data_IF_511071762999
#
_entry.id   IF_511071762999
#
_cell.length_a   1.000
_cell.length_b   1.000
_cell.length_c   1.000
_cell.angle_alpha   90.00
_cell.angle_beta   90.00
_cell.angle_gamma   90.00
#
_symmetry.space_group_name_H-M   'P 1'
#
loop_
_entity.id
_entity.type
_entity.pdbx_description
1 polymer ?
#
# COMPACT_ATOMS: atom_id res chain seq x y z
N UNK A 1 -13.06 -9.98 21.76
CA UNK A 1 -11.67 -8.50 22.02
C UNK A 1 -10.78 -8.74 21.18
N UNK A 2 -10.17 -7.86 21.38
CA UNK A 2 -9.08 -7.39 20.42
C UNK A 2 -8.05 -8.40 20.66
N UNK A 3 -6.83 -9.07 19.93
CA UNK A 3 -5.92 -9.80 19.91
C UNK A 3 -4.54 -8.88 19.77
N UNK A 4 -3.26 -8.87 20.35
CA UNK A 4 -2.57 -8.49 19.43
C UNK A 4 -1.46 -10.05 19.15
N UNK A 5 -0.26 -10.19 18.02
CA UNK A 5 0.32 -11.19 17.94
C UNK A 5 1.25 -10.60 17.45
N UNK A 6 2.72 -11.46 17.64
CA UNK A 6 3.80 -10.90 17.22
C UNK A 6 4.35 -11.20 15.64
N UNK A 7 3.36 -11.81 15.18
CA UNK A 7 3.60 -12.33 13.71
C UNK A 7 2.41 -12.45 12.93
N UNK A 8 2.20 -12.58 12.04
CA UNK A 8 1.28 -13.01 10.99
C UNK A 8 1.22 -14.73 11.19
N UNK A 9 0.01 -14.93 11.45
CA UNK A 9 -0.62 -16.55 11.25
C UNK A 9 -1.37 -17.00 10.09
N UNK A 10 -0.78 -18.25 10.07
CA UNK A 10 -2.34 -18.49 8.58
C UNK A 10 -3.41 -18.57 8.48
N UNK A 11 -4.40 -18.15 10.05
CA UNK A 11 -5.63 -17.01 10.07
C UNK A 11 -5.79 -16.26 9.82
N UNK A 12 -4.64 -15.48 9.30
CA UNK A 12 -4.52 -14.13 8.82
C UNK A 12 -4.15 -14.05 7.44
N UNK A 13 -3.41 -14.56 7.20
CA UNK A 13 -3.28 -14.65 5.47
C UNK A 13 -4.32 -14.82 4.83
N UNK A 14 -5.13 -15.91 5.62
CA UNK A 14 -6.22 -16.39 5.04
C UNK A 14 -7.52 -15.26 5.05
N UNK A 15 -7.42 -14.46 5.89
CA UNK A 15 -7.98 -13.66 5.93
C UNK A 15 -8.13 -12.93 5.02
N UNK A 16 -6.55 -12.06 4.90
CA UNK A 16 -5.75 -11.23 3.91
C UNK A 16 -6.43 -11.54 2.61
N UNK A 17 -6.28 -12.84 2.22
CA UNK A 17 -6.59 -13.19 1.09
C UNK A 17 -8.01 -12.79 0.46
N UNK A 18 -9.13 -13.19 1.57
CA UNK A 18 -10.30 -12.76 1.09
C UNK A 18 -10.59 -11.36 0.78
N UNK A 19 -9.79 -10.12 0.95
CA UNK A 19 -10.42 -9.11 1.41
C UNK A 19 -9.56 -8.61 -0.16
N UNK A 20 -11.01 -7.99 -0.91
CA UNK A 20 -11.01 -7.19 -2.31
C UNK A 20 -10.50 -5.88 -2.16
N UNK A 21 -10.12 -5.26 -1.16
CA UNK A 21 -9.35 -4.04 -0.55
C UNK A 21 -8.58 -3.80 1.17
N UNK A 22 -7.91 -2.87 0.81
CA UNK A 22 -7.31 -2.76 2.19
C UNK A 22 -7.14 -1.12 2.43
N UNK A 23 -6.71 -0.94 3.49
CA UNK A 23 -6.25 0.88 3.09
C UNK A 23 -4.46 0.43 4.16
N UNK A 24 -3.90 1.82 3.59
CA UNK A 24 -2.85 2.24 4.56
C UNK A 24 -2.71 3.34 5.08
N UNK A 25 -1.77 3.51 5.95
CA UNK A 25 -1.72 4.85 7.16
C UNK A 25 -0.54 4.85 7.21
N UNK A 26 -0.45 6.14 7.04
CA UNK A 26 1.34 6.36 6.97
C UNK A 26 1.58 8.06 7.64
N UNK A 27 2.41 8.87 8.23
CA UNK A 27 2.05 9.79 8.82
C UNK A 27 3.65 10.33 8.69
N UNK A 28 3.80 11.82 8.63
CA UNK A 28 5.30 12.11 8.94
C UNK A 28 5.80 12.46 10.44
N UNK A 29 6.54 13.08 10.71
CA UNK A 29 6.66 13.15 12.02
C UNK A 29 6.60 14.12 12.70
N UNK A 30 6.17 15.70 11.51
CA UNK A 30 5.63 16.70 12.16
C UNK A 30 4.43 16.57 12.62
N UNK A 31 4.22 17.55 13.90
CA UNK A 31 3.31 17.25 14.61
C UNK A 31 2.18 17.80 13.75
N UNK A 32 2.40 19.29 12.98
CA UNK A 32 1.43 19.79 11.88
C UNK A 32 1.28 19.44 10.33
N UNK A 33 1.84 17.85 10.58
CA UNK A 33 1.91 17.13 8.61
C UNK A 33 0.72 16.69 8.83
N UNK A 34 0.08 16.13 7.53
CA UNK A 34 -1.12 15.26 7.55
C UNK A 34 -1.00 13.96 7.51
N UNK A 35 -1.99 13.10 8.47
CA UNK A 35 -1.65 11.46 8.07
C UNK A 35 -2.35 10.64 6.47
N UNK A 36 -1.58 10.24 6.23
CA UNK A 36 -2.46 10.10 4.89
C UNK A 36 -3.16 8.58 5.33
N UNK A 37 -4.10 8.63 4.35
CA UNK A 37 -5.50 6.92 4.81
C UNK A 37 -5.39 6.99 3.40
N UNK A 38 -5.42 6.12 2.47
CA UNK A 38 -5.38 5.73 1.45
C UNK A 38 -5.71 4.12 0.55
N UNK A 39 -6.97 3.98 0.43
CA UNK A 39 -7.79 2.53 0.03
C UNK A 39 -6.84 2.20 -1.17
N UNK A 40 -7.10 0.89 -1.47
CA UNK A 40 -6.13 -0.03 -1.90
C UNK A 40 -6.80 -1.36 -2.36
N UNK A 41 -6.75 -1.67 -3.54
CA UNK A 41 -7.34 -2.44 -4.67
C UNK A 41 -6.64 -3.74 -4.98
N UNK A 42 -7.06 -4.04 -6.62
CA UNK A 42 -6.78 -4.69 -7.36
C UNK A 42 -5.83 -5.82 -7.38
N UNK A 43 -5.73 -6.58 -6.51
CA UNK A 43 -5.38 -7.59 -6.06
C UNK A 43 -3.52 -7.24 -5.65
N UNK A 44 -2.81 -6.21 -5.14
CA UNK A 44 -2.01 -5.40 -5.18
C UNK A 44 -1.32 -5.48 -3.99
N UNK A 45 -1.81 -6.49 -2.91
CA UNK A 45 -1.23 -7.02 -1.63
C UNK A 45 -0.57 -8.61 -1.52
N UNK A 46 0.27 -8.40 -1.11
CA UNK A 46 1.20 -9.87 -1.15
C UNK A 46 1.55 -9.85 0.47
N UNK A 47 1.49 -11.11 0.95
CA UNK A 47 2.63 -11.87 2.14
C UNK A 47 3.45 -12.75 1.72
N UNK A 48 4.96 -12.04 1.95
CA UNK A 48 6.30 -12.75 1.63
C UNK A 48 6.33 -13.70 2.76
N UNK A 49 6.07 -13.73 3.99
CA UNK A 49 6.33 -14.08 4.82
C UNK A 49 5.84 -14.08 5.84
N UNK A 50 5.99 -14.82 7.47
CA UNK A 50 5.08 -14.51 8.86
C UNK A 50 5.48 -12.72 8.88
N UNK A 51 6.08 -12.06 9.03
CA UNK A 51 7.12 -11.02 9.40
C UNK A 51 7.55 -9.69 8.23
N UNK A 52 6.92 -10.04 6.66
CA UNK A 52 6.80 -9.08 6.07
C UNK A 52 6.07 -8.96 4.88
N UNK A 53 5.70 -8.38 4.34
CA UNK A 53 4.41 -7.76 3.25
C UNK A 53 4.84 -7.34 2.37
N UNK A 54 4.39 -6.86 1.05
CA UNK A 54 4.51 -5.81 -0.02
C UNK A 54 3.38 -5.57 -0.23
N UNK A 55 3.19 -4.28 -0.92
CA UNK A 55 1.73 -3.91 -2.30
C UNK A 55 2.27 -3.38 -3.02
N UNK A 56 1.67 -3.71 -4.28
CA UNK A 56 2.12 -2.67 -5.78
C UNK A 56 1.42 -1.41 -5.76
N UNK A 57 2.31 -0.26 -5.27
CA UNK A 57 1.59 0.99 -5.64
C UNK A 57 1.73 1.40 -6.95
N UNK A 58 0.28 1.78 -7.40
CA UNK A 58 -0.50 2.45 -8.83
C UNK A 58 0.07 3.68 -8.62
N UNK A 59 0.19 4.55 -10.39
CA UNK A 59 0.19 5.73 -10.24
C UNK A 59 -0.82 6.50 -9.64
N UNK A 60 -1.03 7.64 -9.03
CA UNK A 60 -1.86 8.11 -8.28
C UNK A 60 -1.60 9.85 -8.46
N UNK A 61 -2.42 10.34 -7.62
CA UNK A 61 -2.28 12.16 -7.48
C UNK A 61 -1.38 12.39 -6.63
N UNK A 62 -1.03 11.60 -6.09
CA UNK A 62 -0.03 11.90 -4.44
C UNK A 62 0.72 10.34 -4.53
N UNK A 63 1.82 10.96 -3.30
CA UNK A 63 2.92 9.99 -2.96
C UNK A 63 3.25 9.82 -1.47
N UNK A 64 2.33 10.35 -0.48
CA UNK A 64 2.64 10.54 0.45
C UNK A 64 3.26 9.55 1.33
N UNK A 65 3.06 8.37 1.27
CA UNK A 65 3.43 6.97 1.61
C UNK A 65 5.16 6.79 0.94
N UNK A 66 5.51 6.98 -0.12
CA UNK A 66 6.82 6.89 -0.58
C UNK A 66 7.95 7.96 0.51
N UNK A 67 6.58 9.50 1.13
CA UNK A 67 7.64 10.53 1.56
C UNK A 67 7.58 9.74 3.25
N UNK A 68 6.75 9.48 3.33
CA UNK A 68 6.60 9.11 4.87
C UNK A 68 7.66 7.79 4.95
N UNK A 69 7.88 7.26 4.00
CA UNK A 69 8.81 5.49 3.90
C UNK A 69 10.21 6.36 3.86
N UNK A 70 10.70 7.18 3.40
CA UNK A 70 11.90 7.35 3.03
C UNK A 70 12.33 8.65 4.53
N UNK A 71 11.28 9.65 5.04
CA UNK A 71 11.59 10.20 6.28
C UNK A 71 11.18 9.43 7.69
N UNK A 72 10.68 7.92 7.97
CA UNK A 72 10.20 7.49 9.55
C UNK A 72 10.19 5.81 8.71
N UNK A 73 9.61 5.60 7.67
CA UNK A 73 8.84 4.16 7.84
C UNK A 73 7.53 3.60 8.15
N UNK A 74 7.29 4.22 9.31
CA UNK A 74 6.16 3.85 9.70
C UNK A 74 4.96 3.12 9.11
N UNK A 75 4.23 2.41 8.81
CA UNK A 75 3.05 1.96 8.18
C UNK A 75 2.26 1.34 8.99
N UNK A 76 0.96 1.26 8.40
CA UNK A 76 -0.17 0.53 8.96
C UNK A 76 -1.37 -0.07 8.05
N UNK A 77 -1.41 -1.40 7.63
CA UNK A 77 -1.92 -1.98 7.22
C UNK A 77 -3.70 -2.39 7.57
N UNK A 78 -4.77 -2.39 6.72
CA UNK A 78 -6.00 -2.79 7.79
C UNK A 78 -6.93 -2.94 6.64
N UNK A 79 -7.14 -4.35 6.94
CA UNK A 79 -7.96 -4.94 6.45
C UNK A 79 -9.60 -5.43 7.14
N UNK A 80 -10.75 -5.31 6.59
CA UNK A 80 -11.90 -4.84 7.23
C UNK A 80 -12.81 -6.28 6.48
N UNK A 81 -13.87 -6.91 6.93
CA UNK A 81 -14.83 -8.00 6.84
C UNK A 81 -15.82 -6.90 5.60
N UNK A 82 -15.94 -7.32 4.84
CA UNK A 82 -17.02 -6.40 4.11
C UNK A 82 -18.44 -7.69 4.10
N UNK A 83 -17.62 -8.69 4.36
CA UNK A 83 -19.12 -9.97 3.84
C UNK A 83 -18.29 -10.84 4.83
N UNK A 84 -19.08 -11.52 5.17
CA UNK A 84 -18.66 -13.29 6.32
C UNK A 84 -18.93 -12.72 7.71
N UNK A 85 -17.97 -13.21 8.31
CA UNK A 85 -18.38 -12.89 10.07
C UNK A 85 -17.33 -11.58 10.39
N UNK A 86 -17.54 -10.41 10.85
CA UNK A 86 -17.20 -9.64 11.25
C UNK A 86 -15.67 -9.55 11.71
N UNK A 87 -14.73 -8.77 11.14
CA UNK A 87 -13.42 -8.86 11.31
C UNK A 87 -12.41 -7.86 11.03
N UNK A 88 -11.58 -7.12 11.85
CA UNK A 88 -10.60 -6.10 11.53
C UNK A 88 -9.55 -6.47 11.69
N UNK A 89 -8.66 -6.67 10.55
CA UNK A 89 -6.93 -7.16 11.07
C UNK A 89 -6.37 -5.92 10.94
N UNK A 90 -5.40 -5.61 11.43
CA UNK A 90 -4.35 -4.65 11.11
C UNK A 90 -2.98 -4.97 11.74
N UNK A 91 -1.79 -4.47 10.23
CA UNK A 91 -0.87 -5.37 10.68
C UNK A 91 0.08 -3.86 10.43
N UNK A 92 1.31 -3.48 12.00
CA UNK A 92 2.29 -2.77 11.68
C UNK A 92 3.74 -2.95 11.68
N UNK A 93 4.01 -1.62 10.83
CA UNK A 93 5.49 -2.09 10.25
C UNK A 93 6.53 -0.81 10.29
N UNK A 94 7.45 -1.62 9.41
CA UNK A 94 8.41 -0.35 8.92
C UNK A 94 8.57 -0.44 7.43
N UNK A 95 8.00 -0.10 6.53
CA UNK A 95 8.20 0.23 5.25
C UNK A 95 9.28 0.49 4.42
N UNK A 96 9.67 0.43 3.24
CA UNK A 96 10.35 0.91 2.12
C UNK A 96 10.49 1.13 1.00
N UNK A 97 10.69 1.70 0.70
CA UNK A 97 9.65 2.05 -1.11
C UNK A 97 10.86 1.24 -1.78
N UNK A 98 10.63 0.75 -3.19
CA UNK A 98 11.48 0.05 -3.96
C UNK A 98 10.56 0.38 -5.34
N UNK A 99 11.99 1.25 -5.95
CA UNK A 99 11.78 1.50 -7.38
C UNK A 99 12.07 0.64 -8.13
N UNK A 100 11.16 1.39 -9.93
CA UNK A 100 11.90 0.62 -11.20
C UNK A 100 13.59 0.86 -11.10
N UNK A 101 14.23 -0.02 -11.37
CA UNK A 101 15.80 0.04 -12.02
C UNK A 101 16.23 -0.32 -10.20
N UNK A 102 15.79 -0.49 -8.76
CA UNK A 102 16.49 -1.61 -7.81
C UNK A 102 16.73 -2.72 -8.22
N UNK A 103 17.63 -3.22 -7.14
CA UNK A 103 17.70 -4.45 -7.24
C UNK A 103 17.45 -5.68 -6.88
N UNK A 104 15.96 -5.13 -6.16
CA UNK A 104 14.91 -5.92 -5.53
C UNK A 104 13.88 -6.27 -6.42
N UNK A 105 13.26 -4.73 -7.76
CA UNK A 105 12.49 -4.34 -8.85
C UNK A 105 12.50 -5.54 -9.01
N UNK A 106 12.73 -6.27 -10.12
CA UNK A 106 12.78 -7.37 -11.46
C UNK A 106 12.32 -8.82 -10.32
N UNK A 107 12.50 -8.65 -9.14
CA UNK A 107 11.88 -10.54 -8.63
C UNK A 107 10.86 -9.87 -7.95
N UNK A 108 10.29 -8.61 -7.32
CA UNK A 108 9.37 -8.45 -6.74
C UNK A 108 7.95 -8.24 -6.97
N UNK A 109 8.22 -7.37 -8.53
CA UNK A 109 6.99 -6.97 -9.65
C UNK A 109 6.49 -8.42 -10.56
N UNK A 110 7.34 -9.87 -10.09
CA UNK A 110 6.50 -10.56 -11.04
C UNK A 110 5.63 -11.63 -10.16
N UNK A 111 5.22 -10.89 -8.57
CA UNK A 111 4.17 -11.40 -7.94
C UNK A 111 2.86 -10.63 -8.44
N UNK A 112 2.65 -9.85 -9.07
CA UNK A 112 1.64 -9.00 -9.82
C UNK A 112 1.81 -8.61 -11.21
N UNK A 113 0.21 -8.96 -11.49
CA UNK A 113 0.03 -9.00 -13.19
C UNK A 113 -0.48 -7.46 -13.24
N UNK A 114 0.05 -6.27 -12.84
CA UNK A 114 -0.10 -5.51 -13.21
C UNK A 114 0.78 -4.27 -13.70
N UNK A 115 1.98 -4.52 -14.86
CA UNK A 115 3.12 -3.33 -14.54
C UNK A 115 2.57 -2.47 -15.13
N UNK A 116 1.48 -2.02 -16.00
CA UNK A 116 1.66 -0.76 -17.24
C UNK A 116 1.44 0.43 -16.13
N UNK A 117 0.56 0.26 -14.90
CA UNK A 117 0.14 1.19 -14.14
C UNK A 117 1.26 0.89 -12.35
N UNK A 118 2.13 -0.08 -12.31
CA UNK A 118 3.11 0.23 -11.47
C UNK A 118 3.97 1.69 -11.04
N UNK A 119 3.67 2.08 -9.94
CA UNK A 119 5.05 3.10 -9.63
C UNK A 119 5.94 2.43 -8.94
N UNK A 120 5.45 1.71 -7.85
CA UNK A 120 6.27 1.71 -6.74
C UNK A 120 5.87 0.16 -6.63
N UNK A 121 6.93 -0.19 -5.63
CA UNK A 121 6.09 -1.56 -4.72
C UNK A 121 6.78 -0.68 -3.40
N UNK A 122 6.02 -0.99 -2.57
CA UNK A 122 6.20 -0.61 -0.66
C UNK A 122 6.29 -1.91 -0.26
N UNK A 123 7.33 -2.67 0.28
CA UNK A 123 8.02 -4.03 1.49
C UNK A 123 7.83 -3.38 2.86
N UNK A 124 7.34 -4.13 3.41
CA UNK A 124 6.88 -3.64 5.02
C UNK A 124 7.74 -5.01 5.82
N UNK A 125 8.28 -4.65 7.04
CA UNK A 125 8.65 -5.69 8.06
C UNK A 125 7.92 -5.35 9.42
N UNK A 126 7.05 -6.12 9.32
CA UNK A 126 6.10 -5.98 10.35
C UNK A 126 6.43 -6.84 11.84
N UNK A 127 5.84 -6.25 12.86
CA UNK A 127 6.50 -6.38 14.36
C UNK A 127 5.12 -6.35 14.77
N UNK A 128 4.22 -6.10 14.69
CA UNK A 128 3.22 -6.23 15.50
C UNK A 128 1.77 -6.51 14.55
N UNK A 129 0.60 -7.60 14.76
CA UNK A 129 -0.66 -7.53 14.22
C UNK A 129 -1.74 -7.71 15.48
N UNK A 130 -2.48 -6.82 15.06
CA UNK A 130 -3.97 -6.65 16.10
C UNK A 130 -5.42 -7.12 15.20
N UNK A 131 -6.07 -8.49 15.80
CA UNK A 131 -7.37 -8.05 15.43
C UNK A 131 -8.43 -7.04 16.13
N UNK A 132 -9.69 -7.14 15.66
CA UNK A 132 -10.58 -6.52 16.36
C UNK A 132 -12.33 -6.97 16.20
N UNK A 133 -13.03 -6.77 16.07
CA UNK A 133 -14.23 -7.32 16.18
C UNK A 133 -15.02 -7.09 14.69
N UNK A 134 -14.84 -6.07 14.49
CA UNK A 134 -15.60 -5.43 13.51
C UNK A 134 -16.81 -5.23 13.58
N UNK A 135 -17.46 -5.14 14.63
CA UNK A 135 -19.24 -5.38 14.65
C UNK A 135 -19.87 -4.31 14.01
N UNK A 136 -18.78 -3.13 14.05
CA UNK A 136 -19.41 -1.65 13.13
C UNK A 136 -19.49 -1.64 11.16
N UNK A 137 -18.84 -2.60 11.43
CA UNK A 137 -18.15 -2.65 9.87
C UNK A 137 -19.49 -3.14 8.95
N UNK A 138 -19.77 -1.97 8.07
CA UNK A 138 -21.28 -2.30 7.10
C UNK A 138 -21.01 -3.91 6.53
N UNK A 139 -21.83 -4.46 5.88
CA UNK A 139 -21.63 -4.93 4.68
C UNK A 139 -21.78 -4.66 3.49
N UNK A 140 -21.15 -4.95 2.49
CA UNK A 140 -21.20 -4.54 1.23
C UNK A 140 -21.20 -5.50 0.62
N UNK A 141 -21.63 -6.07 -1.03
CA UNK A 141 -21.79 -6.95 -1.82
C UNK A 141 -20.20 -6.04 -3.15
N UNK A 142 -19.57 -7.33 -2.85
CA UNK A 142 -18.60 -6.91 -4.04
C UNK A 142 -19.13 -7.30 -5.70
N UNK A 143 -19.27 -6.26 -6.42
CA UNK A 143 -19.48 -5.90 -7.62
C UNK A 143 -18.35 -5.91 -8.39
N UNK A 144 -17.22 -5.97 -8.39
CA UNK A 144 -15.98 -6.30 -9.35
C UNK A 144 -14.83 -5.18 -9.15
N UNK A 145 -13.88 -5.44 -9.83
CA UNK A 145 -13.11 -4.17 -9.62
C UNK A 145 -13.18 -3.05 -11.49
N UNK A 146 -12.67 -2.06 -10.28
CA UNK A 146 -12.45 -0.75 -11.28
C UNK A 146 -11.47 -0.62 -12.40
N UNK A 147 -11.35 -0.51 -13.57
CA UNK A 147 -10.23 -0.60 -14.93
C UNK A 147 -9.40 1.13 -15.16
N UNK A 148 -10.72 1.74 -14.63
CA UNK A 148 -10.14 3.09 -14.93
C UNK A 148 -8.43 3.36 -14.96
N UNK A 149 -8.18 2.94 -14.21
CA UNK A 149 -6.49 3.19 -13.47
C UNK A 149 -5.47 2.94 -14.41
N UNK A 150 -6.05 1.74 -14.85
CA UNK A 150 -5.49 0.35 -16.35
C UNK A 150 -5.49 1.80 -17.44
N UNK A 151 -6.56 1.77 -18.00
CA UNK A 151 -7.61 2.36 -18.96
C UNK A 151 -6.50 3.95 -19.26
N UNK A 152 -6.43 4.40 -17.79
CA UNK A 152 -5.98 6.10 -17.87
C UNK A 152 -4.00 6.01 -17.91
N UNK A 153 -3.88 4.69 -17.48
CA UNK A 153 -1.91 4.66 -17.59
C UNK A 153 -1.52 4.32 -19.23
N UNK A 154 -2.63 3.40 -20.17
CA UNK A 154 -2.20 3.33 -21.14
C UNK A 154 -2.32 4.61 -22.01
N UNK A 155 -3.31 5.05 -21.87
CA UNK A 155 -3.51 6.47 -22.59
C UNK A 155 -2.77 7.43 -22.39
N UNK A 156 -1.98 7.19 -21.29
CA UNK A 156 -0.64 7.99 -20.94
C UNK A 156 0.54 8.03 -21.64
N UNK A 157 0.39 6.46 -21.78
CA UNK A 157 1.96 5.88 -22.07
C UNK A 157 2.85 6.11 -21.16
N UNK A 158 3.93 5.74 -21.32
CA UNK A 158 5.15 5.58 -20.50
C UNK A 158 6.25 6.92 -19.98
N UNK A 159 6.12 7.82 -21.18
CA UNK A 159 6.32 9.01 -21.31
C UNK A 159 5.69 10.10 -20.18
N UNK A 160 4.28 9.76 -20.85
CA UNK A 160 3.07 10.64 -20.13
C UNK A 160 2.89 10.17 -18.55
N UNK A 161 3.51 8.91 -18.26
CA UNK A 161 3.22 8.56 -17.02
C UNK A 161 4.76 9.22 -16.05
N UNK A 162 5.88 8.99 -16.43
CA UNK A 162 7.00 9.68 -16.10
C UNK A 162 7.13 10.74 -16.02
N UNK A 163 6.35 11.51 -17.22
CA UNK A 163 6.46 13.70 -16.83
C UNK A 163 5.59 13.65 -15.72
N UNK A 164 4.20 12.85 -15.89
CA UNK A 164 3.29 12.82 -14.48
C UNK A 164 4.16 12.39 -12.95
N UNK A 165 4.45 11.54 -13.22
CA UNK A 165 5.11 11.26 -11.93
C UNK A 165 6.21 12.06 -11.56
N UNK A 166 6.99 12.90 -12.07
CA UNK A 166 7.88 14.16 -12.44
C UNK A 166 7.10 15.85 -11.86
N UNK A 167 6.08 15.70 -12.27
CA UNK A 167 5.45 16.78 -11.95
C UNK A 167 4.49 16.75 -10.57
N UNK A 168 3.87 15.35 -10.17
CA UNK A 168 2.75 15.09 -9.29
C UNK A 168 3.51 14.22 -8.61
N UNK A 169 4.51 13.75 -8.10
CA UNK A 169 4.83 12.49 -7.40
C UNK A 169 5.99 12.44 -6.43
N UNK A 170 6.67 13.49 -6.74
CA UNK A 170 7.87 13.93 -6.51
C UNK A 170 7.76 14.71 -4.63
N UNK A 171 7.31 14.87 -4.43
CA UNK A 171 7.14 16.12 -3.29
C UNK A 171 5.59 15.63 -3.14
N UNK A 172 5.64 15.14 -1.09
CA UNK A 172 4.07 15.11 -0.72
C UNK A 172 3.63 16.78 -0.67
N UNK A 173 2.14 16.43 0.07
CA UNK A 173 1.41 17.41 0.55
C UNK A 173 1.79 18.27 1.17
N UNK A 174 2.81 17.83 2.42
CA UNK A 174 3.80 18.70 3.40
C UNK A 174 5.05 18.80 3.07
N UNK A 175 5.35 19.07 1.64
CA UNK A 175 6.63 19.63 0.91
C UNK A 175 7.89 18.29 1.31
N UNK A 176 7.48 17.16 1.64
CA UNK A 176 8.58 16.06 1.88
C UNK A 176 8.99 15.42 0.80
N UNK A 177 9.80 15.38 0.05
CA UNK A 177 10.44 14.40 -0.59
C UNK A 177 10.23 12.84 -0.81
N UNK A 178 9.89 12.18 -1.79
CA UNK A 178 9.13 11.19 -2.04
C UNK A 178 10.61 10.10 -2.81
N UNK A 179 10.24 9.04 -2.76
CA UNK A 179 11.50 8.36 -3.33
C UNK A 179 11.74 8.71 -4.92
N UNK A 180 11.12 9.12 -5.64
CA UNK A 180 10.97 9.41 -7.17
C UNK A 180 11.68 10.78 -7.22
N UNK A 181 11.74 11.43 -6.54
CA UNK A 181 12.85 12.49 -6.19
C UNK A 181 13.77 12.29 -6.04
N UNK A 182 14.42 11.46 -5.18
CA UNK A 182 15.90 11.43 -4.79
C UNK A 182 16.68 10.39 -5.96
N UNK A 183 15.35 9.95 -6.21
CA UNK A 183 16.13 8.84 -7.47
C UNK A 183 16.56 9.58 -8.82
N UNK A 184 16.36 10.88 -9.26
CA UNK A 184 16.46 11.75 -10.40
C UNK A 184 17.26 12.79 -10.19
N UNK A 185 18.25 12.56 -8.86
CA UNK A 185 19.32 13.25 -8.33
C UNK A 185 20.76 12.75 -8.80
#
# INVERSE_FOLDING_TARGET
MGKLFTRIESQHEEFIEKQKMFFTATAPLSPDGHVNLSPKGLDSFRVLSDSRVMYLDINGSGNESSAHMLENGRITFMFCAFDGPPLILRLYGKGQTVLPGDAKWDNLIQAFDLPIAARQIIVADIHMVQTSCGFSVPLYDYSGERDHAFKWAEKKGAEGLEQYQAEKNRISLDGLPTALHTAAD
#
